data_IF_919358646969
#
_entry.id   IF_919358646969
#
_cell.length_a   1.000
_cell.length_b   1.000
_cell.length_c   1.000
_cell.angle_alpha   90.00
_cell.angle_beta   90.00
_cell.angle_gamma   90.00
#
_symmetry.space_group_name_H-M   'P 1'
#
loop_
_entity.id
_entity.type
_entity.pdbx_description
1 polymer ?
#
# COMPACT_ATOMS: atom_id res chain seq x y z
N UNK A 1 1.87 -12.00 10.54
CA UNK A 1 1.90 -10.57 11.19
C UNK A 1 0.77 -10.10 10.40
N UNK A 2 0.17 -8.97 10.73
CA UNK A 2 -1.02 -8.41 10.00
C UNK A 2 -0.87 -6.72 10.39
N UNK A 3 -0.80 -5.89 9.55
CA UNK A 3 -0.68 -4.56 9.11
C UNK A 3 -2.20 -3.91 8.49
N UNK A 4 -2.53 -3.10 9.41
CA UNK A 4 -3.83 -2.72 8.10
C UNK A 4 -4.38 -1.07 8.80
N UNK A 5 -4.70 -0.08 8.28
CA UNK A 5 -5.21 0.66 8.54
C UNK A 5 -4.09 1.88 9.28
N UNK A 6 -3.18 1.67 8.28
CA UNK A 6 -1.70 2.86 9.02
C UNK A 6 -1.83 3.32 7.95
N UNK A 7 -1.49 5.19 8.04
CA UNK A 7 -1.42 6.45 6.99
C UNK A 7 0.69 6.44 7.54
N UNK A 8 1.21 5.99 6.37
CA UNK A 8 2.61 5.98 6.49
C UNK A 8 3.06 7.06 5.10
N UNK A 9 3.80 8.48 6.08
CA UNK A 9 4.46 9.55 5.19
C UNK A 9 5.29 9.60 5.65
N UNK A 10 6.27 10.60 5.20
CA UNK A 10 7.76 11.16 5.20
C UNK A 10 9.26 10.32 5.69
N UNK A 11 8.67 8.43 5.65
CA UNK A 11 10.01 7.59 5.02
C UNK A 11 10.17 7.42 3.59
N UNK A 12 11.59 6.90 4.17
CA UNK A 12 12.37 6.49 2.71
C UNK A 12 11.49 5.34 2.05
N UNK A 13 11.09 4.26 2.98
CA UNK A 13 10.30 3.32 2.21
C UNK A 13 9.25 2.83 3.04
N UNK A 14 7.81 2.45 2.44
CA UNK A 14 6.41 2.21 3.49
C UNK A 14 6.90 0.92 3.63
N UNK A 15 6.80 0.18 2.95
CA UNK A 15 7.29 -1.58 2.86
C UNK A 15 8.42 -1.79 2.43
N UNK A 16 9.31 -2.43 3.53
CA UNK A 16 10.55 -2.96 3.24
C UNK A 16 10.48 -4.30 3.87
N UNK A 17 11.64 -5.30 3.28
CA UNK A 17 11.59 -6.58 3.45
C UNK A 17 12.89 -6.74 3.20
N UNK A 18 14.13 -7.12 4.03
CA UNK A 18 15.63 -7.49 3.95
C UNK A 18 16.24 -8.31 4.52
N UNK A 19 16.67 -9.47 3.64
CA UNK A 19 17.38 -11.02 4.09
C UNK A 19 18.73 -10.38 4.99
N UNK A 20 18.83 -9.16 5.34
CA UNK A 20 20.43 -9.21 5.90
C UNK A 20 20.28 -9.69 7.31
N UNK A 21 20.96 -10.97 7.50
CA UNK A 21 21.02 -11.63 8.68
C UNK A 21 20.71 -13.30 7.95
N UNK A 22 19.97 -13.75 9.52
CA UNK A 22 19.12 -15.19 9.15
C UNK A 22 18.16 -15.31 7.42
N UNK A 23 17.64 -13.78 7.23
CA UNK A 23 16.50 -14.27 5.84
C UNK A 23 15.39 -14.90 6.48
N UNK A 24 14.42 -15.62 5.76
CA UNK A 24 13.15 -16.64 6.17
C UNK A 24 12.29 -16.51 5.33
N UNK A 25 12.10 -14.91 4.42
CA UNK A 25 11.00 -14.22 3.73
C UNK A 25 10.12 -13.64 4.30
N UNK A 26 9.14 -12.67 3.88
CA UNK A 26 8.09 -12.39 4.11
C UNK A 26 6.97 -13.53 4.01
N UNK A 27 6.58 -13.89 4.74
CA UNK A 27 5.80 -14.65 5.44
C UNK A 27 4.69 -14.82 6.45
N UNK A 28 3.34 -14.91 5.98
CA UNK A 28 1.92 -15.08 6.74
C UNK A 28 1.23 -14.24 6.79
N UNK A 29 2.07 -13.19 6.20
CA UNK A 29 1.71 -11.61 6.09
C UNK A 29 0.60 -11.19 5.28
N UNK A 30 -0.40 -10.13 6.52
CA UNK A 30 -1.63 -9.36 5.55
C UNK A 30 -1.16 -7.88 5.78
N UNK A 31 -0.89 -7.61 4.70
CA UNK A 31 -0.62 -6.25 4.47
C UNK A 31 -1.60 -5.38 4.07
N UNK A 32 -2.47 -4.37 4.58
CA UNK A 32 -4.15 -3.83 3.82
C UNK A 32 -4.67 -2.82 4.27
N UNK A 33 -5.17 -2.28 3.38
CA UNK A 33 -5.72 -1.19 3.45
C UNK A 33 -4.99 0.13 4.13
N UNK A 34 -3.65 0.40 3.80
CA UNK A 34 -2.55 1.31 4.35
C UNK A 34 -2.92 1.92 3.25
N UNK A 35 -2.01 3.41 3.89
CA UNK A 35 -1.94 4.70 2.72
C UNK A 35 -0.75 5.23 2.53
N UNK A 36 0.09 5.02 1.93
CA UNK A 36 1.77 5.14 1.76
C UNK A 36 1.92 5.99 0.80
N UNK A 37 2.60 7.45 1.77
CA UNK A 37 2.66 8.62 0.76
C UNK A 37 4.50 8.84 0.76
N UNK A 38 4.76 8.78 -0.56
CA UNK A 38 6.20 9.10 -0.69
C UNK A 38 5.97 11.13 -1.45
N UNK A 39 6.73 11.67 -0.36
CA UNK A 39 7.04 12.79 -1.01
C UNK A 39 8.18 12.84 -1.77
N UNK A 40 8.59 14.50 -2.15
CA UNK A 40 9.88 14.53 -2.81
C UNK A 40 10.97 14.56 -2.31
N UNK A 41 12.37 13.94 -2.85
CA UNK A 41 13.67 14.20 -2.43
C UNK A 41 14.08 13.18 -1.25
N UNK A 42 12.88 11.95 -0.54
CA UNK A 42 13.45 11.33 0.18
C UNK A 42 13.40 9.58 0.46
N UNK A 43 12.42 9.18 -0.90
CA UNK A 43 12.72 7.88 -0.91
C UNK A 43 13.57 7.06 -1.97
N UNK A 44 13.71 5.86 -1.30
CA UNK A 44 14.23 5.15 -2.69
C UNK A 44 13.00 4.23 -3.28
N UNK A 45 12.69 3.39 -2.58
CA UNK A 45 11.56 2.82 -2.85
C UNK A 45 10.54 2.77 -2.37
N UNK A 46 8.99 2.89 -2.70
CA UNK A 46 7.74 2.80 -1.70
C UNK A 46 7.90 1.39 -0.88
N UNK A 47 8.27 0.29 -2.18
CA UNK A 47 8.21 -0.93 -1.71
C UNK A 47 9.58 -1.71 -1.83
N UNK A 48 10.26 -1.99 -0.89
CA UNK A 48 11.56 -2.72 -0.91
C UNK A 48 11.23 -4.01 -0.88
N UNK A 49 11.85 -4.76 -1.52
CA UNK A 49 11.59 -6.45 -1.36
C UNK A 49 13.11 -7.28 -1.75
N UNK A 50 14.03 -7.34 -1.36
CA UNK A 50 15.01 -8.33 -1.47
C UNK A 50 14.77 -9.66 -1.34
N UNK A 51 15.19 -10.67 -2.06
CA UNK A 51 15.42 -12.26 -2.71
C UNK A 51 15.42 -12.55 -1.55
N UNK A 52 14.78 -13.63 -1.13
CA UNK A 52 14.63 -14.79 -0.43
C UNK A 52 13.65 -15.93 -1.52
N UNK A 53 14.18 -17.23 -1.18
CA UNK A 53 13.12 -18.38 -1.33
C UNK A 53 12.22 -18.64 -0.15
N UNK A 54 12.31 -17.91 0.97
CA UNK A 54 11.06 -18.33 1.78
C UNK A 54 10.19 -17.97 2.05
N UNK A 55 9.89 -16.35 0.75
CA UNK A 55 8.07 -15.60 0.97
C UNK A 55 6.92 -16.60 0.70
N UNK A 56 6.35 -16.80 0.93
CA UNK A 56 5.17 -17.87 1.59
C UNK A 56 3.68 -16.94 2.47
N UNK A 57 2.65 -17.15 1.89
CA UNK A 57 1.46 -17.05 2.40
C UNK A 57 1.30 -15.16 2.81
N UNK A 58 1.69 -14.63 2.21
CA UNK A 58 1.76 -13.11 2.20
C UNK A 58 0.93 -12.83 1.11
N UNK A 59 -0.42 -11.97 1.97
CA UNK A 59 -1.12 -10.71 0.69
C UNK A 59 -0.75 -9.09 1.41
N UNK A 60 -0.95 -8.73 -0.03
CA UNK A 60 -0.93 -7.36 0.27
C UNK A 60 -1.88 -6.79 -0.72
N UNK A 61 -2.81 -6.13 -0.25
CA UNK A 61 -4.33 -6.14 -0.63
C UNK A 61 -4.64 -4.56 -0.31
N UNK A 62 -5.71 -3.56 -1.28
CA UNK A 62 -6.37 -2.96 -0.40
C UNK A 62 -5.63 -1.16 -0.35
N UNK A 63 -4.03 -1.46 -0.36
CA UNK A 63 -3.21 -0.30 -0.05
C UNK A 63 -2.92 0.95 -1.11
N UNK A 64 -3.22 2.43 -1.00
CA UNK A 64 -2.49 3.02 -1.72
C UNK A 64 -1.42 3.50 -1.41
N UNK A 65 -0.88 3.42 -2.35
CA UNK A 65 0.51 3.48 -2.77
C UNK A 65 1.12 5.10 -3.93
N UNK A 66 1.36 6.11 -3.04
CA UNK A 66 0.93 7.54 -3.62
C UNK A 66 2.78 8.30 -3.83
N UNK A 67 2.94 8.08 -4.70
CA UNK A 67 4.26 8.76 -5.16
C UNK A 67 4.55 9.35 -6.10
N UNK A 68 5.25 10.85 -5.62
CA UNK A 68 5.43 12.03 -6.12
C UNK A 68 6.74 12.13 -6.76
N UNK A 69 7.07 11.55 -7.19
CA UNK A 69 8.58 11.39 -7.81
C UNK A 69 9.81 11.97 -6.71
N UNK A 70 10.99 11.97 -7.45
CA UNK A 70 12.26 12.53 -6.71
C UNK A 70 13.15 11.28 -5.97
N UNK A 71 12.55 9.84 -6.19
CA UNK A 71 13.19 8.67 -5.50
C UNK A 71 13.40 8.15 -6.38
N UNK A 72 13.26 6.56 -6.51
CA UNK A 72 13.65 5.65 -7.21
C UNK A 72 12.54 4.63 -7.97
N UNK A 73 11.72 5.27 -7.27
CA UNK A 73 10.28 4.77 -7.67
C UNK A 73 9.31 3.85 -6.42
N UNK A 74 7.61 3.49 -7.17
CA UNK A 74 7.17 2.68 -6.59
C UNK A 74 7.72 0.85 -5.87
N UNK A 75 8.26 0.59 -6.49
CA UNK A 75 8.37 -1.07 -6.36
C UNK A 75 9.96 -1.40 -6.83
N UNK A 76 10.64 -1.65 -5.85
CA UNK A 76 11.66 -2.54 -6.07
C UNK A 76 11.70 -4.16 -5.93
N UNK A 77 11.78 -5.48 -6.71
CA UNK A 77 11.51 -6.47 -5.94
C UNK A 77 13.10 -7.24 -6.78
N UNK A 78 13.38 -8.32 -5.90
CA UNK A 78 14.79 -9.27 -6.73
C UNK A 78 13.67 -10.58 -6.30
N UNK A 79 12.90 -10.78 -5.51
CA UNK A 79 11.66 -11.77 -5.66
C UNK A 79 10.45 -11.28 -4.98
N UNK A 80 9.25 -11.79 -5.60
CA UNK A 80 8.09 -11.68 -4.93
C UNK A 80 7.36 -12.92 -4.72
N UNK A 81 7.98 -13.72 -4.96
CA UNK A 81 7.04 -14.91 -5.41
C UNK A 81 6.50 -15.05 -3.68
N UNK A 82 5.48 -16.38 -4.03
CA UNK A 82 4.78 -16.32 -2.87
C UNK A 82 3.90 -14.89 -2.09
N UNK A 83 4.39 -14.29 -2.62
CA UNK A 83 3.31 -12.96 -2.62
C UNK A 83 2.18 -12.35 -3.43
N UNK A 84 1.02 -12.83 -2.81
CA UNK A 84 -0.10 -12.38 -3.61
C UNK A 84 -0.64 -10.67 -3.55
N UNK A 85 -0.80 -10.00 -4.78
CA UNK A 85 -0.85 -8.83 -5.07
C UNK A 85 -2.45 -8.41 -5.72
N UNK A 86 -3.11 -7.91 -5.02
CA UNK A 86 -4.66 -7.67 -5.19
C UNK A 86 -5.64 -6.01 -4.39
N UNK A 87 -5.89 -5.71 -5.94
CA UNK A 87 -6.89 -4.76 -5.40
C UNK A 87 -6.30 -3.76 -4.72
N UNK A 88 -5.00 -3.22 -4.96
CA UNK A 88 -4.24 -2.23 -5.04
C UNK A 88 -4.05 -0.46 -5.83
N UNK A 89 -4.52 0.46 -5.21
CA UNK A 89 -4.25 2.04 -6.00
C UNK A 89 -2.67 2.24 -6.19
N UNK A 90 -2.07 2.40 -7.22
CA UNK A 90 -1.01 2.62 -7.69
C UNK A 90 -0.88 4.28 -8.36
N UNK A 91 -0.26 4.93 -7.89
CA UNK A 91 -0.01 6.16 -8.55
C UNK A 91 1.16 6.97 -8.30
N UNK A 92 1.93 7.97 -9.71
CA UNK A 92 3.03 8.61 -10.08
C UNK A 92 3.98 7.45 -10.59
N UNK A 93 3.77 5.92 -10.72
CA UNK A 93 4.83 5.18 -11.07
C UNK A 93 3.89 3.30 -11.38
N UNK A 94 5.09 2.58 -11.70
CA UNK A 94 4.45 1.36 -12.25
C UNK A 94 5.01 0.49 -10.67
N UNK A 95 3.26 -0.34 -11.10
CA UNK A 95 3.61 -2.04 -9.78
C UNK A 95 4.36 -2.78 -10.09
N UNK A 96 4.91 -2.48 -11.91
CA UNK A 96 5.89 -3.81 -12.71
C UNK A 96 5.12 -5.40 -12.18
N UNK A 97 5.76 -6.13 -11.67
CA UNK A 97 5.48 -7.48 -11.24
C UNK A 97 4.79 -7.67 -10.28
N UNK A 98 3.94 -6.39 -9.61
CA UNK A 98 3.17 -6.56 -8.37
C UNK A 98 1.52 -6.09 -8.70
N UNK A 99 1.89 -5.47 -10.43
CA UNK A 99 0.41 -5.27 -10.67
C UNK A 99 -0.77 -6.94 -10.98
N UNK A 100 -1.70 -6.20 -10.20
CA UNK A 100 -3.26 -7.58 -10.79
C UNK A 100 -4.03 -6.90 -11.30
N UNK A 101 -4.78 -7.35 -12.02
CA UNK A 101 -6.40 -7.00 -12.98
C UNK A 101 -6.83 -6.37 -12.06
N UNK A 102 -7.38 -6.91 -10.88
CA UNK A 102 -7.96 -5.81 -9.54
C UNK A 102 -7.19 -4.14 -9.12
N UNK A 103 -6.28 -4.05 -9.34
CA UNK A 103 -5.74 -2.72 -9.10
C UNK A 103 -5.97 -2.03 -9.92
N UNK A 104 -5.48 -0.49 -9.04
CA UNK A 104 -6.24 0.81 -9.79
C UNK A 104 -4.72 1.59 -9.96
N UNK A 105 -4.47 1.74 -11.22
CA UNK A 105 -3.34 2.39 -11.63
C UNK A 105 -3.68 4.10 -12.04
N UNK A 106 -4.10 4.96 -11.16
CA UNK A 106 -4.74 6.32 -11.50
C UNK A 106 -4.36 7.18 -9.95
N UNK A 107 -4.92 8.48 -9.93
CA UNK A 107 -4.53 9.45 -8.95
C UNK A 107 -6.03 8.94 -8.03
N UNK A 108 -5.33 8.27 -7.08
CA UNK A 108 -6.49 8.23 -5.86
C UNK A 108 -7.53 9.29 -5.33
N UNK A 109 -6.67 10.53 -5.81
CA UNK A 109 -8.01 11.91 -5.49
C UNK A 109 -7.72 11.57 -4.46
N UNK A 110 -7.02 11.85 -3.34
CA UNK A 110 -6.58 12.25 -1.34
C UNK A 110 -6.85 13.69 -1.43
N UNK A 111 -7.67 14.15 -0.28
CA UNK A 111 -8.34 15.65 -0.23
C UNK A 111 -6.72 16.44 -0.50
N UNK A 112 -5.65 16.37 0.32
CA UNK A 112 -3.99 16.94 0.15
C UNK A 112 -3.16 16.05 0.82
N UNK A 113 -2.48 15.14 0.03
CA UNK A 113 -1.90 13.90 0.88
C UNK A 113 -0.67 14.94 1.14
N UNK A 114 0.61 14.66 1.60
CA UNK A 114 2.00 14.81 2.23
C UNK A 114 1.64 16.27 3.13
N UNK A 115 0.39 16.13 3.91
CA UNK A 115 0.15 16.99 5.08
C UNK A 115 0.51 16.17 6.43
N UNK A 116 0.37 17.07 7.12
CA UNK A 116 0.87 16.23 8.68
C UNK A 116 -0.78 16.43 8.77
N UNK A 117 -1.94 16.70 8.32
CA UNK A 117 -3.04 16.56 9.01
C UNK A 117 -3.61 15.20 8.42
N UNK A 118 -4.39 14.73 9.21
CA UNK A 118 -4.73 12.90 9.12
C UNK A 118 -5.95 13.14 7.81
N UNK A 119 -6.84 14.13 8.24
CA UNK A 119 -8.12 14.55 7.15
C UNK A 119 -7.45 14.26 5.59
N UNK A 120 -6.74 15.09 5.82
CA UNK A 120 -5.67 15.25 3.83
C UNK A 120 -5.45 13.80 3.50
N UNK A 121 -5.57 12.59 4.01
CA UNK A 121 -5.25 11.41 4.02
C UNK A 121 -6.97 10.60 3.24
N UNK A 122 -8.09 11.09 3.36
CA UNK A 122 -9.33 10.53 3.25
C UNK A 122 -9.56 10.66 1.25
N UNK A 123 -9.80 9.91 0.88
CA UNK A 123 -10.76 10.25 -0.26
C UNK A 123 -11.27 10.88 -0.62
N UNK A 124 -11.61 11.56 -1.79
CA UNK A 124 -12.63 12.72 -2.55
C UNK A 124 -13.88 11.39 -3.21
N UNK A 125 -14.66 12.43 -3.21
CA UNK A 125 -16.05 12.01 -3.73
C UNK A 125 -15.68 11.19 -4.89
N UNK A 126 -15.02 11.29 -5.55
CA UNK A 126 -14.46 10.95 -7.28
C UNK A 126 -13.69 10.30 -7.27
N UNK A 127 -13.01 9.45 -6.33
CA UNK A 127 -11.89 8.71 -6.00
C UNK A 127 -12.15 7.39 -7.14
N UNK A 128 -11.22 6.96 -8.01
CA UNK A 128 -11.50 5.57 -8.70
C UNK A 128 -10.88 4.58 -7.51
N UNK A 129 -10.51 4.83 -6.79
CA UNK A 129 -10.56 3.58 -5.04
C UNK A 129 -11.36 3.93 -4.64
N UNK A 130 -12.15 4.79 -4.37
CA UNK A 130 -13.43 4.15 -3.68
C UNK A 130 -14.44 3.00 -3.95
N UNK A 131 -14.84 2.34 -3.06
CA UNK A 131 -15.62 1.02 -3.08
C UNK A 131 -15.46 0.16 -3.97
N UNK A 132 -13.60 -0.07 -4.47
CA UNK A 132 -12.87 -0.88 -5.19
C UNK A 132 -12.37 -1.69 -4.95
N UNK A 133 -12.22 -1.67 -3.37
CA UNK A 133 -11.51 -2.98 -3.09
C UNK A 133 -12.22 -4.06 -2.50
N UNK A 134 -11.28 -4.98 -2.01
CA UNK A 134 -11.76 -6.54 -1.04
C UNK A 134 -12.04 -6.06 0.07
N UNK A 135 -13.46 -7.52 0.58
CA UNK A 135 -13.66 -7.41 1.62
C UNK A 135 -12.19 -7.80 2.62
N UNK A 136 -11.64 -7.44 3.12
CA UNK A 136 -10.72 -7.69 4.40
C UNK A 136 -10.95 -7.89 5.61
N UNK A 137 -11.89 -8.82 6.75
CA UNK A 137 -12.19 -8.78 7.63
C UNK A 137 -11.07 -8.65 8.83
N UNK A 138 -9.73 -8.15 8.40
CA UNK A 138 -9.03 -7.94 9.47
C UNK A 138 -8.45 -6.39 9.71
N UNK A 139 -9.64 -6.06 8.47
CA UNK A 139 -8.91 -4.44 8.19
C UNK A 139 -10.74 -3.60 8.13
N UNK A 140 -11.33 -4.38 8.98
CA UNK A 140 -13.09 -3.61 8.90
C UNK A 140 -13.10 -2.77 9.38
N UNK A 141 -12.62 -2.42 10.17
CA UNK A 141 -12.06 -0.64 10.36
C UNK A 141 -11.02 0.57 9.81
N UNK A 142 -11.42 1.53 9.48
CA UNK A 142 -10.61 2.39 9.23
C UNK A 142 -9.70 3.01 10.05
N UNK A 143 -9.10 4.18 9.26
CA UNK A 143 -8.12 5.14 10.43
C UNK A 143 -8.69 5.86 11.36
N UNK A 144 -10.38 6.19 11.19
CA UNK A 144 -10.78 7.14 12.41
C UNK A 144 -11.72 5.96 13.25
N UNK A 145 -11.03 4.57 13.10
CA UNK A 145 -11.87 3.98 13.87
C UNK A 145 -13.25 3.84 13.76
N UNK A 146 -13.53 3.58 12.65
CA UNK A 146 -15.15 3.56 11.29
C UNK A 146 -15.37 2.43 10.68
N UNK A 147 -16.01 1.70 11.17
CA UNK A 147 -16.71 0.49 10.31
C UNK A 147 -16.62 0.70 8.47
N UNK A 148 -15.95 -0.03 8.01
CA UNK A 148 -15.93 0.20 6.40
C UNK A 148 -16.91 -0.66 5.65
N UNK A 149 -17.19 0.14 4.71
CA UNK A 149 -18.63 -0.36 4.12
C UNK A 149 -18.57 -0.88 2.88
N UNK A 150 -18.82 -1.98 2.61
CA UNK A 150 -18.91 -3.33 1.59
C UNK A 150 -19.03 -2.73 0.14
N UNK A 151 -18.73 -2.15 -1.30
CA UNK A 151 -16.98 -3.00 -1.10
C UNK A 151 -16.40 -2.12 -0.39
N UNK A 152 -14.95 -2.47 0.15
CA UNK A 152 -14.24 -1.26 0.69
C UNK A 152 -13.66 -0.36 -0.12
N UNK A 153 -13.52 0.86 0.29
CA UNK A 153 -12.49 1.92 -0.24
C UNK A 153 -10.90 1.31 0.18
N UNK A 154 -10.31 1.26 -0.86
CA UNK A 154 -9.07 0.88 -0.86
C UNK A 154 -7.88 2.64 0.06
N UNK A 155 -7.43 1.81 1.09
CA UNK A 155 -6.13 2.89 1.84
C UNK A 155 -6.60 2.90 2.83
N UNK A 156 -6.12 3.72 4.01
CA UNK A 156 -6.40 3.75 5.39
C UNK A 156 -7.57 4.79 5.91
N UNK A 157 -7.82 5.48 4.96
CA UNK A 157 -8.87 6.54 5.63
C UNK A 157 -10.07 6.59 4.42
N UNK A 158 -11.73 6.05 5.11
CA UNK A 158 -12.73 5.44 3.94
C UNK A 158 -12.88 7.08 3.85
N UNK A 159 -13.91 6.99 2.86
CA UNK A 159 -14.63 8.41 2.48
C UNK A 159 -16.09 8.90 3.42
#
# INVERSE_FOLDING_TARGET
>A
MTITGNILFGGITGLRYSNWGAGGGLRNTLFANNTIYAGYGSAEYLINIDQDWGHSGTRIANNIFHYTGGGWGIVRFFDNSGISWDHNCWYGGSAGTAASNTDISGNPMLVNPGSNNIDDYRLTVSSPCRKTGDIILAASIDFAGIARTIPYDMGAYAY
#
